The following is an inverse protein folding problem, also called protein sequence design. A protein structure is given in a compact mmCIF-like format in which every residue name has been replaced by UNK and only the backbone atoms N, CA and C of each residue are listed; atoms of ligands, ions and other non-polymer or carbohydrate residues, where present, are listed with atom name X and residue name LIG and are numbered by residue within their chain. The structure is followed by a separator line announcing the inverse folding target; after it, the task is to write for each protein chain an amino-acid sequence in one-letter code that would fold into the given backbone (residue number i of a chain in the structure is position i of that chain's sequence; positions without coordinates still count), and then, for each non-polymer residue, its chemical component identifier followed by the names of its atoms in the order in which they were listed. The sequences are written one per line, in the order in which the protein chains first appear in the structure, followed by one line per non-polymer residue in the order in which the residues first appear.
data_IF_667499534445
#
_entry.id   IF_667499534445
#
_cell.length_a   1.000
_cell.length_b   1.000
_cell.length_c   1.000
_cell.angle_alpha   90.00
_cell.angle_beta   90.00
_cell.angle_gamma   90.00
#
_symmetry.space_group_name_H-M   'P 1'
#
loop_
_entity.id
_entity.type
_entity.pdbx_description
1 polymer ?
#
# COMPACT_ATOMS: atom_id res chain seq x y z
N UNK A 1 -5.12 -1.00 -9.98
CA UNK A 1 -4.13 -1.79 -10.53
C UNK A 1 -4.32 -2.57 -11.24
N UNK A 2 -3.75 -3.00 -12.57
CA UNK A 2 -4.19 -3.75 -13.53
C UNK A 2 -4.02 -5.52 -13.20
N UNK A 3 -4.75 -6.21 -13.09
CA UNK A 3 -3.68 -7.43 -13.05
C UNK A 3 -4.08 -8.27 -14.22
N UNK A 4 -3.23 -8.90 -14.11
CA UNK A 4 -3.06 -10.43 -15.25
C UNK A 4 -3.64 -10.79 -15.93
N UNK A 5 -5.11 -11.42 -15.67
CA UNK A 5 -6.50 -11.39 -16.08
C UNK A 5 -6.72 -10.84 -16.63
N UNK A 6 -6.14 -9.18 -16.31
CA UNK A 6 -6.87 -8.39 -17.24
C UNK A 6 -8.27 -7.36 -16.07
N UNK A 7 -8.58 -7.96 -14.77
CA UNK A 7 -9.25 -7.45 -13.55
C UNK A 7 -8.64 -6.28 -13.46
N UNK A 8 -9.75 -5.25 -13.07
CA UNK A 8 -8.61 -4.25 -12.10
C UNK A 8 -9.10 -4.28 -10.83
N UNK A 9 -7.77 -4.47 -10.05
CA UNK A 9 -8.48 -4.26 -7.93
C UNK A 9 -7.78 -2.85 -7.97
N UNK A 10 -8.75 -2.74 -7.01
CA UNK A 10 -9.08 -1.43 -6.61
C UNK A 10 -8.51 -1.51 -4.49
N UNK A 11 -7.87 -1.29 -3.94
CA UNK A 11 -7.54 -1.43 -2.54
C UNK A 11 -8.32 -0.10 -2.04
N UNK A 12 -9.41 0.11 -0.87
CA UNK A 12 -10.04 1.20 -0.54
C UNK A 12 -9.96 1.39 0.92
N UNK A 13 -9.62 2.78 1.13
CA UNK A 13 -9.32 3.24 2.67
C UNK A 13 -10.67 3.64 3.27
N UNK A 14 -10.74 2.86 4.56
CA UNK A 14 -12.33 2.38 5.25
C UNK A 14 -11.81 3.09 6.90
N UNK A 15 -12.97 2.85 7.70
CA UNK A 15 -13.04 3.77 8.96
C UNK A 15 -13.14 1.99 10.02
N UNK A 16 -12.97 0.87 9.10
CA UNK A 16 -13.30 -0.26 9.58
C UNK A 16 -12.07 -1.13 9.72
N UNK A 17 -10.77 -0.83 10.91
CA UNK A 17 -9.59 -1.06 10.73
C UNK A 17 -9.09 -1.78 9.57
N UNK A 18 -9.48 -2.02 8.66
CA UNK A 18 -8.95 -3.01 7.63
C UNK A 18 -9.61 -2.47 6.29
N UNK A 19 -8.21 -2.78 5.32
CA UNK A 19 -8.54 -2.22 3.94
C UNK A 19 -9.83 -3.11 3.26
N UNK A 20 -10.94 -2.33 2.01
CA UNK A 20 -11.56 -3.24 1.56
C UNK A 20 -10.77 -3.15 0.20
N UNK A 21 -11.40 -4.21 -0.87
CA UNK A 21 -10.83 -4.45 -2.02
C UNK A 21 -11.97 -4.45 -2.85
N UNK A 22 -12.18 -3.90 -4.37
CA UNK A 22 -13.38 -4.77 -5.31
C UNK A 22 -12.52 -4.74 -6.40
N UNK A 23 -12.96 -5.71 -7.27
CA UNK A 23 -12.55 -5.83 -9.09
C UNK A 23 -13.27 -5.04 -9.75
N UNK A 24 -13.22 -4.56 -10.84
CA UNK A 24 -13.34 -4.41 -11.88
C UNK A 24 -12.81 -4.80 -13.25
N UNK A 25 -14.22 -5.69 -14.48
CA UNK A 25 -14.04 -6.56 -15.63
C UNK A 25 -14.32 -5.77 -16.69
N UNK A 26 -14.19 -4.32 -16.49
CA UNK A 26 -15.04 -3.68 -17.76
C UNK A 26 -13.63 -2.29 -18.20
N UNK A 27 -12.35 -2.10 -17.46
CA UNK A 27 -11.57 -1.24 -17.39
C UNK A 27 -12.07 -0.11 -16.67
N UNK A 28 -12.74 -0.45 -15.48
CA UNK A 28 -13.08 0.65 -14.16
C UNK A 28 -14.57 1.42 -14.29
N UNK A 29 -15.63 0.92 -15.17
CA UNK A 29 -16.42 1.60 -15.67
C UNK A 29 -17.91 0.80 -14.45
N UNK A 30 -17.51 -0.45 -14.20
CA UNK A 30 -18.50 -1.17 -12.99
C UNK A 30 -17.50 -2.20 -12.07
N UNK A 31 -17.76 -2.09 -10.60
CA UNK A 31 -17.13 -2.65 -9.62
C UNK A 31 -17.63 -3.40 -9.17
N UNK A 32 -17.18 -4.86 -8.83
CA UNK A 32 -18.09 -5.56 -7.43
C UNK A 32 -18.43 -5.24 -6.19
N UNK A 33 -19.09 -5.70 -5.44
CA UNK A 33 -19.50 -5.23 -4.00
C UNK A 33 -17.94 -5.09 -3.07
N UNK A 34 -17.69 -4.29 -2.61
CA UNK A 34 -16.18 -4.09 -1.44
C UNK A 34 -16.36 -5.40 -0.74
N UNK A 35 -15.33 -6.50 -0.25
CA UNK A 35 -14.91 -7.27 0.21
C UNK A 35 -13.61 -6.64 1.03
N UNK A 36 -14.21 -7.49 2.10
CA UNK A 36 -13.06 -6.61 3.43
C UNK A 36 -11.79 -7.81 3.40
N UNK A 37 -10.47 -7.28 3.70
CA UNK A 37 -9.37 -7.76 3.63
C UNK A 37 -8.84 -7.76 4.78
N UNK A 38 -7.74 -9.06 4.74
CA UNK A 38 -7.02 -8.73 6.31
C UNK A 38 -6.12 -7.84 6.81
N UNK A 39 -5.80 -7.27 5.44
CA UNK A 39 -5.02 -5.72 5.52
C UNK A 39 -5.27 -4.62 6.60
N UNK A 40 -4.51 -4.78 7.38
CA UNK A 40 -4.73 -3.19 8.79
C UNK A 40 -4.40 -2.80 8.58
N UNK A 41 -5.39 -1.39 8.11
CA UNK A 41 -4.78 0.34 8.12
C UNK A 41 -5.68 1.58 9.39
N UNK A 42 -4.99 2.28 9.73
CA UNK A 42 -5.44 3.34 10.53
C UNK A 42 -6.16 4.44 10.09
N UNK A 43 -7.23 4.18 9.29
CA UNK A 43 -8.17 5.13 8.04
C UNK A 43 -7.02 5.88 7.09
N UNK A 44 -5.36 5.71 6.89
CA UNK A 44 -4.70 6.12 6.40
C UNK A 44 -4.36 5.83 4.51
N UNK A 45 -3.98 7.12 4.17
CA UNK A 45 -3.73 6.49 2.48
C UNK A 45 -2.78 5.57 2.13
N UNK A 46 -2.82 4.89 1.13
CA UNK A 46 -1.81 3.61 0.54
C UNK A 46 -1.73 3.62 -0.56
N UNK A 47 -0.71 3.05 -1.27
CA UNK A 47 -0.21 3.10 -2.41
C UNK A 47 0.11 1.58 -2.99
N UNK A 48 -1.11 1.22 -4.17
CA UNK A 48 -0.43 -0.31 -4.40
C UNK A 48 -0.11 0.04 -6.16
N UNK A 49 0.75 -0.70 -6.59
CA UNK A 49 1.30 -0.80 -7.56
C UNK A 49 1.94 -2.08 -8.40
N UNK A 50 1.90 -2.23 -9.54
CA UNK A 50 3.02 -3.37 -10.26
C UNK A 50 4.56 -2.83 -10.38
N UNK A 51 5.96 -3.76 -10.07
CA UNK A 51 6.78 -3.68 -10.05
C UNK A 51 7.22 -3.85 -11.66
N UNK A 52 7.48 -2.60 -12.30
CA UNK A 52 8.04 -2.83 -14.00
C UNK A 52 8.82 -4.22 -14.19
N UNK A 53 7.97 -5.01 -15.82
CA UNK A 53 8.39 -6.21 -15.85
C UNK A 53 8.53 -7.18 -14.85
N UNK A 54 7.54 -7.08 -14.16
CA UNK A 54 7.16 -8.80 -13.52
C UNK A 54 5.63 -8.55 -12.90
N UNK A 55 5.20 -9.95 -12.81
CA UNK A 55 4.29 -9.84 -11.71
C UNK A 55 3.51 -9.62 -10.60
N UNK A 56 4.72 -8.84 -9.66
CA UNK A 56 4.59 -8.78 -8.67
C UNK A 56 4.24 -7.38 -7.82
N UNK A 57 3.22 -7.54 -7.09
CA UNK A 57 2.64 -6.22 -6.78
C UNK A 57 3.55 -5.44 -5.67
N UNK A 58 3.14 -4.54 -5.37
CA UNK A 58 3.79 -3.86 -4.17
C UNK A 58 2.41 -3.20 -3.24
N UNK A 59 2.35 -2.69 -2.44
CA UNK A 59 1.98 -2.49 -1.29
C UNK A 59 2.45 -1.35 -0.30
N UNK A 60 2.39 -0.37 -0.22
CA UNK A 60 2.51 0.92 0.83
C UNK A 60 2.15 1.21 1.68
N UNK A 61 1.76 1.71 3.16
CA UNK A 61 0.57 1.71 4.26
C UNK A 61 1.05 1.57 5.02
N UNK A 62 0.11 2.20 6.26
CA UNK A 62 0.66 2.22 7.58
C UNK A 62 -0.07 0.82 8.13
N UNK A 63 1.07 0.36 8.37
CA UNK A 63 0.53 -1.51 9.35
C UNK A 63 0.15 -0.99 10.31
N UNK A 64 -0.38 -0.59 11.02
CA UNK A 64 -1.11 -0.63 12.13
C UNK A 64 -2.22 -0.06 12.47
N UNK A 65 -3.03 -0.51 13.45
CA UNK A 65 -4.57 -0.09 14.30
C UNK A 65 -4.39 -0.06 15.83
N UNK A 66 -5.14 0.84 16.48
CA UNK A 66 -5.49 0.85 18.02
C UNK A 66 -7.04 0.92 17.69
N UNK A 67 -7.65 0.07 17.65
CA UNK A 67 -9.36 -0.17 17.97
C UNK A 67 -9.80 0.72 18.67
N UNK A 68 -10.34 1.79 18.59
CA UNK A 68 -11.43 2.51 19.15
C UNK A 68 -10.83 4.10 19.11
N UNK A 69 -9.00 4.04 18.73
CA UNK A 69 -8.86 5.80 19.00
C UNK A 69 -9.37 5.84 17.70
N UNK A 70 -8.90 7.63 17.63
CA UNK A 70 -9.74 8.52 16.68
C UNK A 70 -8.64 7.80 15.10
N UNK A 71 -9.33 7.89 14.41
CA UNK A 71 -8.61 7.54 13.28
C UNK A 71 -7.66 5.99 13.10
N UNK A 72 -8.47 4.98 14.16
CA UNK A 72 -7.58 3.75 14.40
C UNK A 72 -6.14 4.01 14.28
N UNK A 73 -5.72 5.41 15.44
CA UNK A 73 -4.32 5.21 16.21
C UNK A 73 -3.39 5.75 15.32
N UNK A 74 -2.28 5.97 15.31
CA UNK A 74 -1.02 6.79 14.78
C UNK A 74 -0.94 6.08 13.42
N UNK A 75 -0.21 6.41 12.45
CA UNK A 75 -0.26 6.51 11.17
C UNK A 75 1.32 5.76 10.74
N UNK A 76 1.72 5.20 12.21
CA UNK A 76 3.50 4.28 11.81
C UNK A 76 3.14 3.19 12.85
N UNK A 77 4.05 2.15 11.58
CA UNK A 77 5.10 2.11 10.89
C UNK A 77 4.40 2.68 9.34
N UNK A 78 5.17 3.24 8.69
CA UNK A 78 4.65 3.32 6.67
C UNK A 78 5.08 2.60 6.45
N UNK A 79 4.94 1.10 5.80
CA UNK A 79 5.24 -0.29 5.61
C UNK A 79 5.43 -0.47 3.99
N UNK A 80 6.25 -1.05 3.49
CA UNK A 80 6.17 -1.63 2.19
C UNK A 80 6.14 -3.14 2.12
N UNK A 81 5.18 -3.80 1.11
CA UNK A 81 4.79 -5.26 1.06
C UNK A 81 4.54 -5.58 0.05
N UNK A 82 4.68 -6.91 -0.08
CA UNK A 82 5.03 -7.50 -2.00
C UNK A 82 3.67 -8.68 -1.90
N UNK A 83 3.40 -8.72 -2.83
CA UNK A 83 2.14 -9.75 -3.44
C UNK A 83 2.72 -10.34 -4.21
N UNK A 84 2.63 -11.48 -4.26
CA UNK A 84 2.76 -12.58 -5.35
C UNK A 84 1.63 -13.57 -6.22
N UNK A 85 1.11 -13.30 -5.61
CA UNK A 85 -0.50 -13.74 -5.95
C UNK A 85 -2.02 -12.79 -6.30
N UNK A 86 -1.70 -11.42 -7.34
CA UNK A 86 -2.43 -11.00 -7.82
C UNK A 86 -2.84 -9.99 -6.85
N UNK A 87 -2.39 -9.74 -5.39
CA UNK A 87 -2.87 -9.06 -4.02
C UNK A 87 -3.87 -9.55 -3.43
N UNK A 88 -4.01 -10.87 -3.73
CA UNK A 88 -4.96 -12.07 -2.31
C UNK A 88 -3.91 -11.99 -1.06
N UNK A 89 -2.77 -12.29 -0.95
CA UNK A 89 -1.44 -12.09 -0.06
C UNK A 89 -0.29 -11.02 0.13
N UNK A 90 -0.22 -10.49 1.26
CA UNK A 90 0.87 -9.70 1.29
C UNK A 90 2.23 -10.23 2.76
N UNK A 91 3.06 -10.12 1.92
CA UNK A 91 4.26 -10.67 2.46
C UNK A 91 4.82 -8.99 2.88
N UNK A 92 4.86 -9.01 4.08
CA UNK A 92 5.91 -7.64 4.53
C UNK A 92 7.32 -7.82 3.82
N UNK A 93 7.91 -6.62 3.73
CA UNK A 93 9.59 -6.17 3.06
C UNK A 93 9.98 -5.31 4.25
N UNK A 94 9.82 -4.56 4.64
CA UNK A 94 10.49 -3.68 5.47
C UNK A 94 9.47 -2.13 6.13
N UNK A 95 9.66 -2.02 6.77
CA UNK A 95 9.09 -0.51 7.83
C UNK A 95 10.14 0.54 6.93
N UNK A 96 9.95 1.30 6.27
CA UNK A 96 9.73 2.67 5.68
C UNK A 96 10.61 3.69 6.70
N UNK A 97 9.62 3.62 7.83
CA UNK A 97 9.58 4.59 8.99
C UNK A 97 8.91 4.00 9.76
N UNK A 98 9.57 3.95 11.17
CA UNK A 98 9.03 3.15 12.58
C UNK A 98 8.71 4.18 13.76
N UNK A 99 9.07 5.23 13.63
CA UNK A 99 8.81 6.52 14.88
C UNK A 99 8.22 6.38 15.82
N UNK A 100 7.21 5.44 16.89
CA UNK A 100 6.95 5.51 17.64
C UNK A 100 5.28 6.49 17.57
N UNK A 101 5.83 7.93 17.17
CA UNK A 101 5.12 8.93 17.13
C UNK A 101 5.01 10.07 15.87
N UNK A 102 5.63 9.08 14.72
CA UNK A 102 5.46 9.40 13.84
C UNK A 102 3.93 9.19 12.69
N UNK A 103 3.82 10.32 12.00
CA UNK A 103 2.33 10.20 11.59
C UNK A 103 3.17 10.56 9.52
N UNK A 104 3.21 9.54 9.39
CA UNK A 104 3.48 9.21 7.61
C UNK A 104 1.74 9.02 6.82
N UNK A 105 1.87 9.70 5.88
CA UNK A 105 0.80 9.80 5.15
C UNK A 105 0.42 10.32 3.43
N UNK A 106 -0.23 10.55 2.69
CA UNK A 106 -0.11 10.80 1.26
C UNK A 106 0.78 10.40 0.41
N UNK A 107 1.74 8.92 0.42
CA UNK A 107 2.56 8.40 -0.35
C UNK A 107 2.29 8.55 -2.07
N UNK A 108 3.26 8.87 -2.48
CA UNK A 108 3.10 8.55 -4.22
C UNK A 108 4.32 7.90 -4.56
N UNK A 109 4.40 7.18 -5.56
CA UNK A 109 5.21 6.40 -5.88
C UNK A 109 5.28 6.65 -7.58
N UNK A 110 6.77 6.64 -7.82
CA UNK A 110 7.16 6.29 -9.47
C UNK A 110 8.53 5.15 -9.55
N UNK A 111 8.36 4.52 -10.54
CA UNK A 111 9.80 3.52 -10.60
C UNK A 111 10.53 4.25 -11.88
N UNK A 112 11.91 4.49 -11.99
CA UNK A 112 12.84 4.84 -12.77
C UNK A 112 13.89 4.83 -12.48
N UNK A 113 15.30 4.28 -13.42
CA UNK A 113 16.14 4.35 -13.05
C UNK A 113 16.47 2.71 -12.48
N UNK A 114 15.54 1.38 -12.33
CA UNK A 114 15.45 0.67 -11.29
C UNK A 114 15.56 0.78 -9.82
N UNK A 115 14.58 1.82 -9.68
CA UNK A 115 14.27 2.60 -8.41
C UNK A 115 13.00 2.85 -7.77
N UNK A 116 12.30 2.48 -6.74
CA UNK A 116 11.24 2.75 -6.47
C UNK A 116 11.51 4.39 -5.90
N UNK A 117 10.81 5.48 -6.21
CA UNK A 117 11.12 6.55 -5.72
C UNK A 117 9.80 6.48 -5.33
N UNK A 118 9.84 7.04 -3.58
CA UNK A 118 8.66 7.94 -2.27
C UNK A 118 8.49 9.15 -2.05
N UNK A 119 7.45 9.73 -2.35
CA UNK A 119 7.65 11.14 -1.60
C UNK A 119 6.28 10.81 -0.62
N UNK A 120 6.31 11.42 0.35
CA UNK A 120 5.25 11.68 1.63
C UNK A 120 5.23 12.48 2.66
N UNK A 121 4.21 12.72 3.13
CA UNK A 121 4.33 13.81 4.95
C UNK A 121 4.85 12.56 5.66
N UNK A 122 5.68 13.22 6.49
CA UNK A 122 5.98 12.61 8.00
C UNK A 122 6.59 13.90 8.47
N UNK A 123 6.78 14.32 9.75
CA UNK A 123 6.96 14.96 11.42
C UNK A 123 8.36 15.87 10.41
N UNK A 124 8.04 17.09 10.35
CA UNK A 124 8.82 18.08 9.53
C UNK A 124 8.53 18.61 8.43
N UNK A 125 7.47 17.60 7.85
CA UNK A 125 7.08 18.51 6.07
C UNK A 125 7.00 16.89 5.32
N UNK A 126 7.28 17.49 3.98
CA UNK A 126 7.73 16.88 3.07
C UNK A 126 8.81 15.33 3.00
N UNK A 127 8.80 14.37 3.13
CA UNK A 127 9.99 13.72 3.25
C UNK A 127 9.54 12.71 1.65
N UNK A 128 11.15 12.50 1.16
CA UNK A 128 11.74 11.56 0.52
C UNK A 128 12.21 10.59 0.53
N UNK A 129 11.98 8.87 -0.07
CA UNK A 129 12.96 8.11 -0.10
C UNK A 129 13.09 7.14 -1.25
N UNK A 130 14.01 6.78 -1.59
CA UNK A 130 14.33 5.74 -2.43
C UNK A 130 14.80 3.93 -2.37
N UNK A 131 14.18 3.34 -3.25
CA UNK A 131 14.31 1.55 -3.18
C UNK A 131 14.77 0.56 -4.21
N UNK A 132 16.38 0.32 -3.91
CA UNK A 132 16.90 -0.13 -5.60
C UNK A 132 15.59 -1.44 -5.31
N UNK A 133 15.09 -1.54 -6.81
CA UNK A 133 14.23 -2.71 -7.35
C UNK A 133 14.78 -3.57 -6.56
N UNK A 134 15.83 -4.22 -6.68
CA UNK A 134 16.83 -5.65 -6.31
C UNK A 134 16.82 -5.58 -4.86
N UNK A 135 15.85 -4.70 -4.02
CA UNK A 135 15.66 -4.79 -3.03
C UNK A 135 14.09 -5.31 -2.06
N UNK A 136 13.41 -5.14 -3.57
CA UNK A 136 11.99 -5.57 -3.30
C UNK A 136 11.71 -6.70 -3.71
N UNK A 137 12.75 -7.50 -4.48
CA UNK A 137 12.21 -8.90 -5.49
C UNK A 137 13.58 -9.97 -4.25
N UNK A 138 14.11 -9.56 -3.26
CA UNK A 138 14.93 -10.11 -2.57
C UNK A 138 13.81 -11.30 -1.28
N UNK A 139 13.97 -12.54 -1.70
CA UNK A 139 13.39 -13.29 -0.54
C UNK A 139 13.61 -13.66 0.66
#
# INVERSE_FOLDING_TARGET
EQLNDGRILMLIRTQTTRMYRAFSNDGGQTWSPSEKTDIVHPEAPMQLQRIPGTDKLILIWNNAVVPGADHQGPRTPLTIGISDDEGETWKQLKNIEETKNGSYSYVSVAFRDDTLHLVYYGPGGLRYQSIPVKQLLQD
#
